data_IF_752873684804
#
_entry.id   IF_752873684804
#
_cell.length_a   1.000
_cell.length_b   1.000
_cell.length_c   1.000
_cell.angle_alpha   90.00
_cell.angle_beta   90.00
_cell.angle_gamma   90.00
#
_symmetry.space_group_name_H-M   'P 1'
#
loop_
_entity.id
_entity.type
_entity.pdbx_description
1 polymer ?
#
# COMPACT_ATOMS: atom_id res chain seq x y z
N UNK A 1 -2.78 -53.55 -49.19
CA UNK A 1 -2.91 -52.53 -48.05
C UNK A 1 -3.73 -51.47 -48.32
N UNK A 2 -4.35 -51.12 -47.50
CA UNK A 2 -5.44 -50.47 -47.56
C UNK A 2 -4.85 -49.13 -47.00
N UNK A 3 -4.51 -48.33 -47.84
CA UNK A 3 -4.96 -46.39 -46.55
C UNK A 3 -5.85 -45.90 -46.97
N UNK A 4 -6.74 -45.83 -45.76
CA UNK A 4 -7.32 -44.52 -45.11
C UNK A 4 -7.67 -43.15 -46.18
N UNK A 5 -9.02 -42.74 -45.93
CA UNK A 5 -9.27 -41.10 -46.17
C UNK A 5 -9.76 -41.03 -44.41
N UNK A 6 -9.20 -40.31 -43.60
CA UNK A 6 -10.05 -39.51 -43.04
C UNK A 6 -9.73 -38.36 -42.99
N UNK A 7 -10.04 -37.54 -43.73
CA UNK A 7 -11.59 -36.41 -43.73
C UNK A 7 -11.45 -36.04 -42.21
N UNK A 8 -10.85 -34.79 -41.93
CA UNK A 8 -12.03 -33.72 -42.22
C UNK A 8 -12.81 -33.35 -41.22
N UNK A 9 -12.61 -33.78 -39.64
CA UNK A 9 -13.68 -33.24 -38.66
C UNK A 9 -13.10 -32.84 -37.62
N UNK A 10 -11.55 -32.48 -37.89
CA UNK A 10 -10.64 -31.61 -36.17
C UNK A 10 -10.84 -29.93 -36.58
N UNK A 11 -11.19 -29.29 -37.40
CA UNK A 11 -10.94 -28.27 -37.37
C UNK A 11 -12.18 -27.18 -36.87
N UNK A 12 -13.18 -27.64 -36.40
CA UNK A 12 -14.28 -26.75 -36.04
C UNK A 12 -14.70 -27.02 -35.09
N UNK A 13 -13.66 -26.84 -34.10
CA UNK A 13 -13.74 -26.75 -32.85
C UNK A 13 -13.26 -26.13 -31.28
N UNK A 14 -12.77 -24.91 -32.15
CA UNK A 14 -11.82 -23.96 -31.61
C UNK A 14 -12.16 -22.80 -31.48
N UNK A 15 -13.28 -22.66 -31.93
CA UNK A 15 -14.03 -21.06 -32.26
C UNK A 15 -14.63 -20.81 -30.46
N UNK A 16 -14.00 -20.78 -29.62
CA UNK A 16 -13.92 -19.64 -28.54
C UNK A 16 -14.26 -18.34 -28.74
N UNK A 17 -15.25 -17.94 -28.18
CA UNK A 17 -15.71 -16.08 -28.58
C UNK A 17 -14.37 -15.95 -27.41
N UNK A 18 -13.20 -15.08 -28.27
CA UNK A 18 -12.72 -14.16 -27.46
C UNK A 18 -13.29 -13.56 -26.69
N UNK A 19 -13.76 -13.22 -25.47
CA UNK A 19 -14.33 -12.13 -24.68
C UNK A 19 -12.56 -11.07 -24.66
N UNK A 20 -12.92 -9.75 -25.88
CA UNK A 20 -12.32 -9.02 -26.01
C UNK A 20 -12.37 -8.42 -24.38
N UNK A 21 -11.27 -8.37 -23.85
CA UNK A 21 -10.98 -7.64 -22.63
C UNK A 21 -10.51 -6.17 -23.19
N UNK A 22 -12.02 -5.35 -23.05
CA UNK A 22 -11.53 -3.62 -23.52
C UNK A 22 -10.14 -3.66 -22.59
N UNK A 23 -9.13 -3.05 -22.96
CA UNK A 23 -8.37 -2.33 -22.48
C UNK A 23 -8.51 -0.88 -22.56
N UNK A 24 -8.55 -0.06 -21.21
CA UNK A 24 -8.23 1.68 -21.37
C UNK A 24 -8.16 1.97 -22.88
N UNK A 25 -8.90 3.06 -23.34
CA UNK A 25 -8.72 3.85 -24.54
C UNK A 25 -7.00 4.50 -23.95
N UNK A 26 -5.43 3.79 -24.55
CA UNK A 26 -4.82 5.04 -24.52
C UNK A 26 -4.47 6.16 -25.21
N UNK A 27 -5.48 6.08 -26.26
CA UNK A 27 -5.28 7.15 -27.11
C UNK A 27 -3.96 6.31 -28.49
N UNK A 28 -4.51 7.62 -29.81
CA UNK A 28 -3.37 7.55 -30.88
C UNK A 28 -1.70 7.63 -30.52
N UNK A 29 -1.07 6.98 -29.89
CA UNK A 29 -0.05 7.04 -29.78
C UNK A 29 0.82 7.19 -30.52
N UNK A 30 1.75 7.71 -31.04
CA UNK A 30 2.88 7.98 -32.42
C UNK A 30 3.77 7.71 -30.95
N UNK A 31 5.24 7.23 -31.97
CA UNK A 31 5.96 6.88 -30.74
C UNK A 31 6.70 7.19 -30.29
N UNK A 32 6.48 8.45 -29.63
CA UNK A 32 6.83 9.42 -28.97
C UNK A 32 6.01 10.31 -27.81
N UNK A 33 5.61 10.00 -26.80
CA UNK A 33 6.12 10.02 -25.81
C UNK A 33 5.38 9.32 -24.58
N UNK A 34 5.74 8.14 -23.65
CA UNK A 34 4.79 8.30 -22.36
C UNK A 34 5.42 9.22 -21.46
N UNK A 35 4.65 10.44 -21.28
CA UNK A 35 4.34 11.66 -20.31
C UNK A 35 4.32 11.45 -19.10
N UNK A 36 4.70 12.21 -18.31
CA UNK A 36 4.78 11.95 -16.81
C UNK A 36 2.98 12.12 -16.05
N UNK A 37 1.89 12.91 -17.20
CA UNK A 37 0.87 12.52 -16.65
C UNK A 37 -0.08 11.08 -17.33
N UNK A 38 0.25 10.75 -18.44
CA UNK A 38 -0.04 9.51 -18.79
C UNK A 38 0.39 8.42 -17.74
N UNK A 39 1.53 8.31 -17.13
CA UNK A 39 2.22 7.33 -15.83
C UNK A 39 1.74 7.83 -14.87
N UNK A 40 0.92 8.79 -14.68
CA UNK A 40 0.10 9.56 -13.17
C UNK A 40 -0.83 8.98 -13.24
N UNK A 41 -1.64 9.23 -14.55
CA UNK A 41 -2.94 8.45 -14.35
C UNK A 41 -3.22 6.55 -14.74
N UNK A 42 -2.25 5.84 -15.02
CA UNK A 42 -2.11 4.73 -15.28
C UNK A 42 -2.06 4.02 -14.01
N UNK A 43 -0.89 4.70 -13.23
CA UNK A 43 -0.78 4.80 -11.83
C UNK A 43 -1.53 4.60 -11.13
N UNK A 44 -2.63 5.42 -10.84
CA UNK A 44 -4.09 6.13 -10.41
C UNK A 44 -4.86 4.62 -10.58
N UNK A 45 -4.97 4.58 -11.85
CA UNK A 45 -5.61 3.17 -11.98
C UNK A 45 -5.21 1.80 -11.44
N UNK A 46 -4.59 1.34 -11.47
CA UNK A 46 -3.57 0.61 -11.31
C UNK A 46 -3.98 0.47 -9.10
N UNK A 47 -3.45 1.36 -9.32
CA UNK A 47 -3.78 1.53 -7.46
C UNK A 47 -4.75 1.18 -6.66
N UNK A 48 -5.90 2.29 -7.74
CA UNK A 48 -7.05 2.30 -6.82
C UNK A 48 -7.97 0.49 -7.07
N UNK A 49 -7.26 -0.19 -8.27
CA UNK A 49 -7.76 -1.76 -8.03
C UNK A 49 -6.96 -2.36 -7.25
N UNK A 50 -5.46 -2.07 -6.87
CA UNK A 50 -5.11 -3.30 -5.93
C UNK A 50 -5.57 -2.50 -3.98
N UNK A 51 -5.67 -1.18 -4.31
CA UNK A 51 -6.13 -0.59 -2.57
C UNK A 51 -8.11 -1.70 -2.53
N UNK A 52 -8.34 -1.18 -3.31
CA UNK A 52 -10.01 -1.65 -3.51
C UNK A 52 -10.30 -3.53 -3.31
N UNK A 53 -9.41 -4.05 -4.41
CA UNK A 53 -10.21 -5.33 -4.78
C UNK A 53 -9.09 -6.54 -4.19
N UNK A 54 -7.62 -6.07 -4.00
CA UNK A 54 -6.64 -6.87 -3.44
C UNK A 54 -6.92 -7.35 -2.21
N UNK A 55 -6.55 -8.39 -1.62
CA UNK A 55 -6.90 -9.25 -0.51
C UNK A 55 -5.31 -8.86 0.75
N UNK A 56 -4.35 -9.14 -0.55
CA UNK A 56 -2.65 -8.53 -0.12
C UNK A 56 -2.66 -7.11 0.15
N UNK A 57 -3.61 -6.22 -0.09
CA UNK A 57 -3.53 -4.73 0.35
C UNK A 57 -3.12 -4.96 1.83
N UNK A 58 -2.10 -3.56 2.42
CA UNK A 58 -2.27 -3.88 3.90
C UNK A 58 -2.88 -2.55 4.38
N UNK A 59 -3.95 -2.82 4.35
CA UNK A 59 -5.00 -1.67 4.85
C UNK A 59 -4.40 -1.13 6.33
N UNK A 60 -3.53 -0.89 6.51
CA UNK A 60 -3.09 -0.64 8.25
C UNK A 60 -2.79 0.52 8.30
N UNK A 61 -3.48 1.94 8.88
CA UNK A 61 -2.75 3.40 8.85
C UNK A 61 -1.37 3.72 9.69
N UNK A 62 -1.28 3.26 10.48
CA UNK A 62 0.19 2.97 11.42
C UNK A 62 1.18 2.85 10.07
N UNK A 63 1.09 1.46 9.95
CA UNK A 63 2.54 0.76 8.71
C UNK A 63 2.25 1.72 7.58
N UNK A 64 1.14 2.08 6.88
CA UNK A 64 1.08 2.96 5.53
C UNK A 64 1.78 4.64 5.67
N UNK A 65 1.62 5.24 7.45
CA UNK A 65 1.93 6.23 7.41
C UNK A 65 3.36 6.54 7.84
N UNK A 66 4.34 5.13 8.40
CA UNK A 66 5.76 5.06 8.42
C UNK A 66 6.05 5.04 7.71
N UNK A 67 6.01 3.94 6.39
CA UNK A 67 6.25 3.85 5.11
C UNK A 67 6.36 5.08 4.18
N UNK A 68 5.12 5.86 4.41
CA UNK A 68 5.26 7.20 3.53
C UNK A 68 6.12 8.02 3.94
N UNK A 69 6.76 8.18 5.37
CA UNK A 69 6.93 9.24 6.19
C UNK A 69 8.53 8.85 5.52
N UNK A 70 8.96 7.79 5.78
CA UNK A 70 10.47 7.00 5.37
C UNK A 70 10.45 7.13 3.91
N UNK A 71 9.48 7.02 3.14
CA UNK A 71 9.60 7.69 1.52
C UNK A 71 9.67 9.00 1.15
N UNK A 72 8.78 10.13 1.40
CA UNK A 72 8.86 11.15 1.79
C UNK A 72 9.87 11.93 2.19
N UNK A 73 10.79 11.23 2.99
CA UNK A 73 12.20 11.73 3.82
C UNK A 73 13.20 11.23 2.74
N UNK A 74 13.22 10.27 2.09
CA UNK A 74 14.20 10.09 1.02
C UNK A 74 13.75 10.96 0.13
N UNK A 75 12.03 10.85 -1.05
CA UNK A 75 12.02 11.58 -1.88
C UNK A 75 12.37 13.46 -1.89
N UNK A 76 12.22 13.67 -0.64
CA UNK A 76 12.84 15.19 -0.40
C UNK A 76 14.40 15.47 -0.40
N UNK A 77 15.32 14.53 -0.32
CA UNK A 77 16.72 14.33 -0.75
C UNK A 77 17.32 13.57 -2.54
N UNK A 78 15.71 13.29 -2.79
CA UNK A 78 16.49 12.51 -4.17
C UNK A 78 16.86 13.50 -5.23
N UNK A 79 16.63 13.15 -6.26
CA UNK A 79 17.02 14.42 -7.74
C UNK A 79 16.20 15.02 -8.06
N UNK A 80 14.52 14.59 -7.65
CA UNK A 80 13.69 14.72 -7.91
C UNK A 80 12.40 15.39 -6.61
N UNK A 81 12.56 16.35 -6.10
CA UNK A 81 12.17 16.11 -4.80
C UNK A 81 10.72 17.08 -4.89
N UNK A 82 10.03 17.25 -6.48
CA UNK A 82 8.75 18.00 -6.36
C UNK A 82 8.08 16.85 -7.16
N UNK A 83 8.44 15.78 -7.44
CA UNK A 83 7.54 14.73 -7.97
C UNK A 83 7.07 13.85 -7.12
N UNK A 84 5.65 13.26 -7.26
CA UNK A 84 4.75 12.66 -6.55
C UNK A 84 5.07 11.50 -6.26
N UNK A 85 4.61 10.95 -4.77
CA UNK A 85 5.14 9.27 -4.54
C UNK A 85 4.00 9.26 -3.39
N UNK A 86 3.77 7.52 -3.47
CA UNK A 86 2.56 7.28 -2.76
C UNK A 86 2.98 5.87 -2.19
N UNK A 87 3.20 5.44 -0.93
CA UNK A 87 3.82 4.22 -0.46
C UNK A 87 2.70 3.47 0.08
N UNK A 88 2.66 1.98 -0.59
CA UNK A 88 1.65 1.27 0.31
C UNK A 88 2.46 0.01 0.65
N UNK A 89 1.61 -0.80 1.47
CA UNK A 89 2.38 -2.20 1.87
C UNK A 89 1.78 -3.17 1.31
N UNK A 90 1.20 -4.53 1.12
CA UNK A 90 1.45 -5.85 0.33
C UNK A 90 1.96 -6.95 1.48
N UNK A 91 0.47 -7.56 2.22
CA UNK A 91 0.35 -8.40 3.23
C UNK A 91 1.26 -9.73 2.47
N UNK A 92 2.47 -9.59 1.91
CA UNK A 92 3.01 -11.02 1.49
C UNK A 92 4.56 -11.24 2.37
N UNK A 93 4.70 -12.22 2.99
CA UNK A 93 5.87 -12.71 3.49
C UNK A 93 6.99 -12.73 2.73
N UNK A 94 7.13 -12.80 1.19
CA UNK A 94 8.41 -12.38 0.14
C UNK A 94 8.95 -11.56 0.61
N UNK A 95 10.47 -11.56 0.04
CA UNK A 95 11.25 -9.98 0.13
C UNK A 95 10.94 -10.03 -1.50
N UNK A 96 10.43 -8.48 -1.61
CA UNK A 96 10.02 -8.07 -2.89
C UNK A 96 9.58 -6.11 -1.96
N UNK A 97 10.18 -5.35 -3.27
CA UNK A 97 9.25 -3.56 -3.38
C UNK A 97 9.24 -3.99 -4.92
N UNK A 98 8.49 -3.03 -5.34
CA UNK A 98 8.07 -2.53 -6.64
C UNK A 98 7.56 -1.07 -6.74
N UNK A 99 8.26 -0.72 -8.03
CA UNK A 99 7.61 0.36 -8.47
C UNK A 99 6.69 0.23 -9.54
N UNK A 100 5.38 0.91 -9.69
CA UNK A 100 4.53 1.17 -10.78
C UNK A 100 4.45 2.81 -11.31
N UNK A 101 4.09 2.88 -12.50
CA UNK A 101 3.92 4.27 -13.51
C UNK A 101 3.64 5.36 -12.15
N UNK A 102 3.98 6.31 -12.24
CA UNK A 102 3.35 7.28 -11.69
C UNK A 102 3.99 7.90 -10.05
N UNK A 103 4.80 6.52 -9.85
CA UNK A 103 5.10 6.93 -8.38
C UNK A 103 4.84 6.28 -7.44
N UNK A 104 4.14 5.35 -7.88
CA UNK A 104 3.43 4.21 -6.91
C UNK A 104 4.39 3.38 -6.23
N UNK A 105 4.60 3.00 -5.36
CA UNK A 105 6.10 2.21 -4.41
C UNK A 105 5.46 1.07 -3.46
N UNK A 106 5.32 0.06 -3.89
CA UNK A 106 4.70 -1.29 -3.24
C UNK A 106 5.55 -2.02 -2.49
N UNK A 107 5.85 -2.73 -1.09
CA UNK A 107 6.47 -2.59 0.04
C UNK A 107 5.79 -4.06 0.41
N UNK A 108 6.80 -5.02 0.15
CA UNK A 108 6.15 -6.45 1.09
C UNK A 108 6.18 -6.75 2.73
N UNK A 109 5.02 -7.06 3.28
CA UNK A 109 5.65 -7.53 4.57
C UNK A 109 7.31 -8.01 5.12
N UNK A 110 7.41 -9.03 4.45
CA UNK A 110 8.33 -9.90 4.58
C UNK A 110 9.51 -9.05 4.58
N UNK A 111 9.71 -8.12 3.47
CA UNK A 111 10.82 -7.29 3.33
C UNK A 111 11.10 -6.81 4.82
N UNK A 112 10.10 -5.75 4.46
CA UNK A 112 10.24 -4.53 5.93
C UNK A 112 10.71 -5.88 7.40
N UNK A 113 10.24 -7.02 7.39
CA UNK A 113 10.17 -7.54 8.61
C UNK A 113 12.16 -8.12 8.54
N UNK A 114 12.46 -8.55 7.36
CA UNK A 114 13.71 -9.03 7.45
C UNK A 114 14.86 -7.79 6.89
N UNK A 115 14.48 -6.59 7.09
CA UNK A 115 15.28 -5.86 7.46
C UNK A 115 16.22 -5.66 8.63
N UNK A 116 17.22 -5.54 9.16
CA UNK A 116 17.83 -5.39 10.29
C UNK A 116 18.10 -4.60 11.16
N UNK A 117 18.32 -3.21 9.88
CA UNK A 117 18.39 -1.94 10.01
C UNK A 117 16.97 -0.60 9.64
N UNK A 118 16.77 0.09 10.07
CA UNK A 118 15.71 1.15 9.23
C UNK A 118 16.69 1.84 7.94
N UNK A 119 17.90 1.91 7.73
CA UNK A 119 18.98 2.29 6.78
C UNK A 119 18.57 0.92 5.74
N UNK A 120 19.00 -0.33 5.96
CA UNK A 120 18.63 -0.89 4.89
C UNK A 120 17.22 -1.15 4.24
N UNK A 121 16.09 -1.12 5.18
CA UNK A 121 15.01 -0.50 4.55
C UNK A 121 14.96 0.57 2.90
N UNK A 122 15.42 1.29 3.89
CA UNK A 122 15.49 2.86 3.43
C UNK A 122 16.24 2.66 2.31
N UNK A 123 17.43 1.81 1.95
CA UNK A 123 18.31 1.81 0.70
C UNK A 123 17.45 1.17 -0.46
N UNK A 124 15.91 0.22 -0.22
CA UNK A 124 15.72 -0.41 -1.04
C UNK A 124 14.57 0.80 -1.38
N UNK A 125 13.61 1.20 -0.55
CA UNK A 125 13.07 2.51 -0.81
C UNK A 125 13.67 3.65 -1.95
N UNK A 126 15.64 3.92 -0.95
CA UNK A 126 15.93 4.82 -2.10
C UNK A 126 16.19 3.87 -3.51
N UNK A 127 16.21 3.05 -3.53
CA UNK A 127 16.59 2.26 -5.01
C UNK A 127 14.80 2.18 -5.87
N UNK A 128 14.00 2.15 -5.67
CA UNK A 128 12.69 1.86 -6.15
C UNK A 128 12.40 3.13 -6.24
N UNK A 129 12.69 4.42 -5.84
CA UNK A 129 12.68 5.81 -5.77
C UNK A 129 13.84 6.25 -6.97
N UNK A 130 14.72 5.77 -7.20
CA UNK A 130 15.60 6.12 -8.19
C UNK A 130 15.16 4.97 -9.89
N UNK A 131 14.28 4.21 -9.67
CA UNK A 131 13.82 3.64 -10.98
C UNK A 131 12.57 4.87 -11.53
N UNK A 132 12.11 5.03 -10.37
CA UNK A 132 11.02 6.51 -10.89
C UNK A 132 11.55 7.60 -11.37
N UNK A 133 12.48 8.39 -10.62
CA UNK A 133 13.25 9.40 -10.69
C UNK A 133 13.81 9.34 -12.07
N UNK A 134 14.33 8.28 -12.41
CA UNK A 134 15.26 7.95 -13.33
C UNK A 134 14.23 7.25 -14.60
N UNK A 135 13.11 7.10 -14.55
CA UNK A 135 11.92 6.85 -15.71
C UNK A 135 11.88 5.76 -16.11
N UNK A 136 12.65 4.61 -15.66
CA UNK A 136 13.17 3.64 -16.06
C UNK A 136 11.98 2.57 -17.17
N UNK A 137 10.94 2.72 -16.54
CA UNK A 137 9.66 2.31 -16.80
C UNK A 137 9.24 2.84 -18.13
N UNK A 138 9.09 3.92 -18.52
CA UNK A 138 8.75 4.88 -19.41
C UNK A 138 9.87 4.49 -20.09
N UNK A 139 11.29 4.47 -20.00
CA UNK A 139 11.84 3.63 -21.31
C UNK A 139 12.17 2.74 -21.52
N UNK A 140 11.63 1.57 -21.08
CA UNK A 140 11.29 0.39 -21.05
C UNK A 140 10.33 0.24 -22.40
N UNK A 141 9.15 1.24 -22.02
CA UNK A 141 7.91 0.84 -22.91
C UNK A 141 8.02 2.01 -24.08
N UNK A 142 9.29 3.14 -24.01
CA UNK A 142 9.57 3.82 -24.91
C UNK A 142 10.17 3.00 -26.41
N UNK A 143 11.27 2.58 -26.04
CA UNK A 143 12.35 2.01 -26.65
C UNK A 143 11.60 0.58 -27.25
N UNK A 144 9.99 0.11 -27.02
CA UNK A 144 9.52 -0.78 -27.41
C UNK A 144 8.12 -0.66 -27.46
N UNK A 145 7.70 0.25 -28.07
CA UNK A 145 6.85 0.79 -28.19
C UNK A 145 5.45 -0.16 -28.32
N UNK A 146 5.41 -1.20 -29.30
CA UNK A 146 4.27 -2.22 -29.38
C UNK A 146 3.62 -3.16 -28.04
N UNK A 147 5.57 -3.53 -28.08
CA UNK A 147 5.37 -4.79 -26.93
C UNK A 147 5.62 -4.05 -25.92
N UNK A 148 6.27 -3.06 -25.29
CA UNK A 148 6.17 -2.44 -24.25
C UNK A 148 5.09 -1.76 -23.26
N UNK A 149 3.78 -1.38 -24.43
CA UNK A 149 2.46 -1.30 -24.47
C UNK A 149 1.48 -1.99 -24.32
N UNK A 150 1.57 -3.69 -24.70
CA UNK A 150 1.20 -5.27 -24.42
C UNK A 150 1.62 -5.75 -22.87
N UNK A 151 3.04 -5.23 -22.44
CA UNK A 151 3.35 -5.41 -21.44
C UNK A 151 2.35 -4.85 -20.14
N UNK A 152 2.19 -3.47 -20.53
CA UNK A 152 1.66 -2.60 -19.10
C UNK A 152 0.32 -2.96 -19.62
N UNK A 153 -0.32 -3.43 -20.57
CA UNK A 153 -1.27 -3.70 -20.51
C UNK A 153 -1.86 -5.00 -19.94
N UNK A 154 -1.07 -6.08 -20.10
CA UNK A 154 -0.57 -7.44 -19.26
C UNK A 154 -0.75 -6.97 -17.84
N UNK A 155 0.23 -6.58 -17.38
CA UNK A 155 0.19 -6.31 -15.99
C UNK A 155 -1.09 -6.00 -15.69
N UNK A 156 -1.87 -4.60 -16.00
CA UNK A 156 -3.37 -4.45 -15.64
C UNK A 156 -4.06 -5.44 -16.06
N UNK A 157 -3.93 -6.16 -17.43
CA UNK A 157 -4.90 -8.08 -17.00
C UNK A 157 -4.65 -8.55 -15.95
N UNK A 158 -3.45 -8.82 -15.47
CA UNK A 158 -3.06 -9.54 -14.68
C UNK A 158 -3.57 -9.02 -13.30
N UNK A 159 -3.76 -7.92 -12.58
CA UNK A 159 -4.46 -7.58 -11.58
C UNK A 159 -6.05 -7.70 -11.80
N UNK A 160 -6.02 -7.64 -12.99
CA UNK A 160 -7.45 -8.02 -13.48
C UNK A 160 -8.01 -9.12 -13.59
N UNK A 161 -6.89 -10.26 -13.85
CA UNK A 161 -7.28 -11.47 -13.94
C UNK A 161 -7.62 -11.73 -12.24
N UNK A 162 -6.95 -11.52 -11.53
CA UNK A 162 -7.05 -11.99 -9.90
C UNK A 162 -8.27 -11.43 -9.59
N UNK A 163 -9.47 -11.17 -10.54
CA UNK A 163 -10.56 -10.74 -9.91
C UNK A 163 -11.45 -12.01 -10.41
N UNK A 164 -11.36 -13.29 -10.81
CA UNK A 164 -12.18 -14.56 -11.33
C UNK A 164 -11.75 -15.78 -9.98
N UNK A 165 -12.83 -15.79 -9.01
CA UNK A 165 -12.94 -17.41 -8.73
C UNK A 165 -13.47 -18.46 -9.59
N UNK A 166 -12.99 -18.21 -11.05
CA UNK A 166 -13.19 -19.48 -12.10
C UNK A 166 -12.46 -20.35 -12.04
N UNK A 167 -12.63 -21.31 -12.17
CA UNK A 167 -11.36 -22.54 -12.01
C UNK A 167 -10.01 -22.62 -12.27
N UNK A 168 -9.33 -23.05 -11.41
CA UNK A 168 -7.84 -23.26 -11.57
C UNK A 168 -7.15 -23.07 -12.84
N UNK A 169 -7.71 -23.35 -13.91
CA UNK A 169 -7.10 -23.49 -14.62
C UNK A 169 -7.04 -22.16 -15.78
N UNK A 170 -7.67 -20.96 -15.96
CA UNK A 170 -7.59 -19.47 -16.80
C UNK A 170 -6.76 -19.02 -15.57
N UNK A 171 -6.67 -18.88 -14.20
CA UNK A 171 -5.92 -18.09 -13.82
C UNK A 171 -4.21 -19.02 -13.47
N UNK A 172 -4.03 -19.94 -13.70
CA UNK A 172 -2.54 -20.37 -13.63
C UNK A 172 -2.54 -20.08 -14.93
N UNK A 173 -2.98 -19.74 -16.27
CA UNK A 173 -2.33 -19.65 -17.22
C UNK A 173 -2.39 -17.82 -17.36
N UNK A 174 -3.10 -17.44 -16.64
CA UNK A 174 -2.94 -15.78 -16.29
C UNK A 174 -1.74 -15.95 -15.39
N UNK A 175 -1.40 -16.83 -14.50
CA UNK A 175 -0.57 -16.28 -13.38
C UNK A 175 0.79 -16.87 -14.28
N UNK A 176 0.95 -18.08 -14.76
CA UNK A 176 1.78 -18.16 -16.12
C UNK A 176 2.54 -17.24 -16.77
N UNK A 177 1.53 -16.50 -17.57
CA UNK A 177 1.29 -15.40 -18.49
C UNK A 177 2.18 -14.19 -17.63
N UNK A 178 2.08 -13.58 -16.16
CA UNK A 178 1.95 -12.53 -15.85
C UNK A 178 3.76 -13.21 -14.87
N UNK A 179 4.03 -14.10 -14.78
CA UNK A 179 5.49 -14.74 -14.65
C UNK A 179 6.30 -14.44 -15.41
N UNK A 180 6.22 -14.91 -16.91
CA UNK A 180 6.67 -14.18 -17.81
C UNK A 180 6.77 -12.90 -18.15
N UNK A 181 5.66 -12.46 -17.82
CA UNK A 181 5.67 -10.78 -17.95
C UNK A 181 6.63 -10.14 -16.71
N UNK A 182 6.18 -10.51 -15.83
CA UNK A 182 7.21 -10.35 -14.53
C UNK A 182 9.14 -10.64 -14.90
N UNK A 183 9.49 -11.38 -15.63
CA UNK A 183 10.73 -11.89 -15.75
C UNK A 183 10.84 -10.99 -17.14
N UNK A 184 9.77 -10.76 -18.06
CA UNK A 184 10.68 -9.60 -19.34
C UNK A 184 10.60 -8.01 -18.71
N UNK A 185 9.55 -7.65 -17.67
CA UNK A 185 10.03 -6.41 -16.71
C UNK A 185 11.09 -6.15 -15.75
N UNK A 186 12.12 -7.78 -15.58
CA UNK A 186 13.49 -7.47 -15.19
C UNK A 186 13.80 -6.18 -15.49
N UNK A 187 14.52 -5.27 -14.99
CA UNK A 187 15.39 -4.24 -15.24
C UNK A 187 16.62 -4.76 -15.99
N UNK A 188 17.18 -3.67 -16.98
CA UNK A 188 18.48 -4.14 -17.73
C UNK A 188 19.52 -4.04 -16.21
N UNK A 189 20.64 -4.38 -16.53
CA UNK A 189 21.58 -4.38 -15.58
C UNK A 189 22.08 -2.93 -15.73
N UNK A 190 21.87 -1.97 -16.73
CA UNK A 190 22.09 -0.95 -16.47
C UNK A 190 21.08 -0.07 -15.98
N UNK A 191 20.13 0.02 -16.01
CA UNK A 191 18.65 0.61 -14.93
C UNK A 191 19.41 -0.08 -13.49
N UNK A 192 19.52 -1.32 -13.64
CA UNK A 192 19.86 -1.93 -11.72
C UNK A 192 21.07 -1.15 -11.85
N UNK A 193 22.22 -1.02 -12.06
CA UNK A 193 23.26 -0.03 -11.64
C UNK A 193 23.47 1.19 -11.56
N UNK A 194 22.26 2.00 -12.11
CA UNK A 194 22.10 3.29 -12.30
C UNK A 194 21.35 3.47 -11.01
N UNK A 195 19.90 2.61 -10.84
CA UNK A 195 19.07 3.07 -9.29
C UNK A 195 20.19 2.89 -8.08
N UNK A 196 20.95 1.75 -8.11
CA UNK A 196 22.08 1.38 -7.09
C UNK A 196 22.54 2.67 -6.55
N UNK A 197 23.08 3.43 -7.70
CA UNK A 197 23.91 4.90 -7.53
C UNK A 197 23.66 5.75 -7.08
N UNK A 198 22.07 6.33 -7.74
CA UNK A 198 21.21 7.15 -7.66
C UNK A 198 20.53 6.52 -5.93
N UNK A 199 20.41 5.83 -5.77
CA UNK A 199 19.25 5.45 -4.68
C UNK A 199 20.61 5.42 -3.35
N UNK A 200 21.75 5.06 -3.97
CA UNK A 200 23.12 5.48 -2.51
C UNK A 200 23.11 7.05 -2.17
N UNK A 201 22.93 7.59 -3.58
CA UNK A 201 23.08 8.95 -3.28
C UNK A 201 22.13 9.68 -2.23
N UNK A 202 20.60 9.16 -2.45
CA UNK A 202 19.37 9.54 -1.82
C UNK A 202 19.80 9.21 -0.17
N UNK A 203 19.67 7.86 0.11
CA UNK A 203 20.20 7.45 1.15
C UNK A 203 21.50 8.65 1.92
N UNK A 204 22.48 8.59 1.37
CA UNK A 204 23.12 9.65 1.85
C UNK A 204 23.02 11.04 2.39
N UNK A 205 22.22 11.66 1.45
CA UNK A 205 21.59 12.56 1.28
C UNK A 205 20.55 12.87 2.14
N UNK A 206 19.73 11.68 2.37
CA UNK A 206 18.68 11.54 3.55
C UNK A 206 19.07 11.22 4.82
N UNK A 207 20.63 11.39 4.92
CA UNK A 207 21.25 10.92 6.23
C UNK A 207 20.70 9.53 6.86
N UNK A 208 21.18 8.47 6.03
CA UNK A 208 20.95 7.26 6.57
C UNK A 208 22.23 6.41 6.35
N UNK A 209 22.48 5.47 6.89
CA UNK A 209 24.00 4.98 7.00
C UNK A 209 23.74 4.28 5.20
N UNK A 210 24.74 4.60 4.64
CA UNK A 210 24.99 3.77 2.79
C UNK A 210 25.15 2.86 3.37
N UNK A 211 25.79 2.14 3.97
CA UNK A 211 26.39 0.91 4.42
C UNK A 211 24.76 -0.10 4.92
N UNK A 212 23.89 0.52 4.88
CA UNK A 212 22.82 -0.56 4.34
C UNK A 212 22.42 -1.17 3.41
N UNK A 213 22.96 -0.53 2.26
CA UNK A 213 22.44 -0.34 0.65
C UNK A 213 23.36 -2.31 0.47
N UNK A 214 24.65 -2.16 0.56
CA UNK A 214 25.19 -3.72 0.41
C UNK A 214 24.89 -4.45 1.66
N UNK A 215 24.72 -4.07 2.48
CA UNK A 215 24.54 -4.91 3.81
C UNK A 215 22.78 -6.06 3.81
N UNK A 216 21.92 -4.84 2.57
CA UNK A 216 20.88 -5.78 2.18
C UNK A 216 20.94 -6.47 1.19
N UNK A 217 21.60 -5.72 0.55
CA UNK A 217 22.53 -7.21 -0.87
C UNK A 217 22.78 -8.57 -0.59
N UNK A 218 23.80 -8.49 0.35
CA UNK A 218 24.39 -9.80 1.06
C UNK A 218 22.93 -10.33 1.41
N UNK A 219 22.09 -9.97 2.28
CA UNK A 219 20.82 -10.53 2.66
C UNK A 219 20.04 -11.05 1.83
N UNK A 220 19.62 -10.40 0.60
CA UNK A 220 18.77 -10.86 -0.42
C UNK A 220 19.81 -12.23 -1.43
N UNK A 221 21.05 -12.14 -1.03
CA UNK A 221 21.83 -13.32 -1.67
C UNK A 221 22.19 -14.29 -0.73
N UNK A 222 21.82 -14.01 0.94
CA UNK A 222 21.73 -15.27 1.50
C UNK A 222 20.32 -15.70 1.59
N UNK A 223 19.36 -15.26 1.21
CA UNK A 223 18.11 -15.34 1.30
C UNK A 223 17.82 -16.57 -0.09
N UNK A 224 18.44 -15.95 -0.94
CA UNK A 224 18.24 -16.90 -1.89
C UNK A 224 19.30 -18.07 -2.47
N UNK A 225 19.93 -18.28 -1.54
CA UNK A 225 21.20 -19.81 -1.72
C UNK A 225 20.39 -20.61 -0.70
N UNK A 226 19.47 -20.16 0.27
CA UNK A 226 18.27 -20.86 1.35
C UNK A 226 17.65 -21.60 0.57
N UNK A 227 16.80 -20.78 -0.51
CA UNK A 227 15.63 -21.29 -1.53
C UNK A 227 16.46 -21.68 -3.56
N UNK A 228 16.93 -23.09 -3.10
CA UNK A 228 17.63 -23.24 -4.55
C UNK A 228 16.91 -23.28 -5.46
N UNK A 229 15.65 -23.08 -5.28
CA UNK A 229 14.67 -23.21 -6.64
C UNK A 229 13.71 -22.21 -6.28
N UNK A 230 13.84 -20.89 -5.41
CA UNK A 230 12.98 -20.28 -5.66
C UNK A 230 13.69 -18.97 -5.57
N UNK A 231 14.34 -18.24 -5.94
CA UNK A 231 15.07 -16.63 -5.67
C UNK A 231 13.82 -15.91 -5.33
N UNK A 232 14.05 -14.84 -4.37
CA UNK A 232 13.53 -13.78 -3.45
C UNK A 232 12.58 -13.08 -4.64
N UNK A 233 11.19 -12.75 -4.57
CA UNK A 233 10.69 -12.30 -5.61
C UNK A 233 10.60 -11.05 -6.10
N UNK A 234 11.90 -10.42 -5.33
CA UNK A 234 12.63 -8.74 -5.15
C UNK A 234 13.75 -9.58 -6.49
N UNK A 235 14.40 -10.38 -6.16
CA UNK A 235 15.13 -10.92 -7.59
C UNK A 235 15.43 -11.26 -9.00
N UNK A 236 14.04 -11.55 -8.88
CA UNK A 236 13.02 -11.73 -9.97
C UNK A 236 13.09 -10.67 -10.90
N UNK A 237 12.94 -9.62 -10.41
CA UNK A 237 12.60 -8.18 -10.85
C UNK A 237 13.90 -7.49 -11.04
N UNK A 238 14.91 -7.54 -10.24
CA UNK A 238 16.37 -6.77 -9.76
C UNK A 238 17.10 -7.58 -10.01
N UNK A 239 17.80 -8.39 -10.71
CA UNK A 239 18.75 -9.57 -10.36
C UNK A 239 20.32 -8.70 -9.51
N UNK A 240 20.36 -9.22 -8.92
CA UNK A 240 21.49 -9.14 -7.88
C UNK A 240 23.03 -9.74 -8.80
N UNK A 241 23.60 -9.20 -8.85
CA UNK A 241 25.01 -9.54 -9.27
C UNK A 241 26.13 -9.61 -7.91
N UNK A 242 27.27 -10.28 -8.01
CA UNK A 242 28.22 -10.09 -6.95
C UNK A 242 28.78 -8.79 -7.67
N UNK A 243 28.82 -8.18 -8.70
CA UNK A 243 29.32 -6.77 -9.16
C UNK A 243 29.33 -5.87 -8.91
N UNK A 244 27.52 -5.78 -8.64
CA UNK A 244 26.45 -5.06 -7.92
C UNK A 244 26.99 -4.92 -6.21
N UNK A 245 26.88 -5.46 -5.58
CA UNK A 245 27.57 -5.82 -4.45
C UNK A 245 28.96 -5.29 -4.37
N UNK A 246 29.95 -5.71 -5.09
CA UNK A 246 31.09 -5.20 -4.64
C UNK A 246 31.04 -3.73 -5.32
N UNK A 247 29.95 -3.13 -6.47
CA UNK A 247 30.63 -1.85 -6.92
C UNK A 247 29.91 -1.18 -5.44
N UNK A 248 28.36 -1.16 -4.85
CA UNK A 248 27.68 -0.52 -3.38
C UNK A 248 28.74 -0.47 -2.50
N UNK A 249 29.60 -1.74 -2.23
CA UNK A 249 30.47 -1.68 -0.85
C UNK A 249 32.06 -0.94 -1.01
N UNK A 250 32.48 -0.75 -2.60
CA UNK A 250 33.73 0.43 -3.06
C UNK A 250 32.89 1.61 -2.69
N UNK A 251 31.99 2.07 -2.97
CA UNK A 251 31.05 3.05 -2.82
C UNK A 251 31.11 3.73 -1.36
N UNK A 252 30.21 2.99 -0.66
CA UNK A 252 30.10 2.70 0.76
C UNK A 252 31.19 2.91 1.71
N UNK A 253 32.74 2.29 0.75
CA UNK A 253 33.65 3.12 2.01
C UNK A 253 34.29 3.98 1.69
N UNK A 254 34.10 4.88 0.41
CA UNK A 254 34.65 6.01 0.26
C UNK A 254 33.65 6.81 0.45
N UNK A 255 32.72 6.87 1.01
CA UNK A 255 31.43 7.55 2.11
C UNK A 255 31.81 8.12 3.32
N UNK A 256 31.31 8.84 3.87
CA UNK A 256 31.74 9.61 5.15
C UNK A 256 31.01 8.49 6.01
N UNK A 257 31.15 7.70 6.94
CA UNK A 257 30.86 6.88 7.78
C UNK A 257 29.78 7.96 9.08
N UNK A 258 28.26 7.37 9.18
CA UNK A 258 27.69 7.71 10.17
C UNK A 258 27.01 6.87 11.23
N UNK A 259 27.24 6.64 11.89
CA UNK A 259 25.86 5.57 12.92
C UNK A 259 24.52 6.07 13.25
N UNK A 260 24.06 5.42 12.41
CA UNK A 260 22.20 5.91 12.25
C UNK A 260 21.58 5.02 13.09
N UNK A 261 21.17 5.38 13.92
CA UNK A 261 20.47 4.34 15.09
C UNK A 261 18.56 4.48 14.45
N UNK A 262 17.97 3.88 14.45
CA UNK A 262 16.79 3.18 13.83
C UNK A 262 15.99 4.04 14.53
N UNK A 263 14.58 4.60 13.76
CA UNK A 263 14.05 5.10 14.94
C UNK A 263 12.99 3.88 15.63
N UNK A 264 12.27 4.06 16.60
CA UNK A 264 11.37 3.35 17.42
C UNK A 264 10.25 2.93 16.66
N UNK A 265 9.35 3.69 15.65
CA UNK A 265 8.82 3.62 14.46
C UNK A 265 8.84 2.42 13.65
N UNK A 266 10.07 2.20 13.02
CA UNK A 266 10.35 1.11 12.60
C UNK A 266 10.64 -0.21 13.64
N UNK A 267 11.44 -0.02 14.53
CA UNK A 267 11.13 -1.17 15.75
C UNK A 267 9.56 -1.32 16.11
N UNK A 268 8.84 -0.25 15.83
CA UNK A 268 7.18 -0.52 16.34
C UNK A 268 6.33 -1.32 15.48
N UNK A 269 6.61 -0.63 14.14
CA UNK A 269 5.96 -1.36 13.00
C UNK A 269 6.57 -2.79 12.87
N UNK A 270 8.22 -3.18 12.62
CA UNK A 270 8.17 -4.22 12.52
C UNK A 270 7.58 -5.43 13.64
N UNK A 271 7.51 -5.33 14.68
CA UNK A 271 6.67 -5.74 15.49
C UNK A 271 5.04 -6.14 15.81
N UNK A 272 4.96 -5.09 15.04
CA UNK A 272 3.50 -4.67 14.51
C UNK A 272 3.00 -5.96 13.62
N UNK A 273 3.50 -6.09 12.56
CA UNK A 273 3.94 -6.91 10.87
C UNK A 273 4.17 -8.35 11.75
N UNK A 274 4.80 -8.67 12.72
CA UNK A 274 5.31 -9.97 13.31
C UNK A 274 4.35 -10.40 14.03
N UNK A 275 3.01 -10.04 15.20
CA UNK A 275 2.50 -9.92 15.66
C UNK A 275 1.46 -10.43 14.94
N UNK A 276 0.88 -9.94 13.82
CA UNK A 276 0.19 -9.72 12.53
C UNK A 276 0.03 -10.78 11.56
N UNK A 277 1.61 -11.40 11.44
CA UNK A 277 2.24 -12.60 10.57
C UNK A 277 2.21 -13.85 11.32
N UNK A 278 1.96 -13.98 12.80
CA UNK A 278 2.22 -15.02 13.69
C UNK A 278 0.65 -15.19 14.15
N UNK A 279 0.37 -16.66 14.54
CA UNK A 279 -0.54 -17.29 15.59
C UNK A 279 0.02 -16.65 16.99
N UNK A 280 -1.43 -16.51 17.16
CA UNK A 280 -1.30 -15.30 18.59
C UNK A 280 -0.84 -16.06 19.56
N UNK A 281 -0.65 -17.39 20.15
CA UNK A 281 0.08 -17.92 21.45
C UNK A 281 1.11 -18.16 20.61
N UNK A 282 1.43 -18.46 19.71
CA UNK A 282 3.39 -18.28 19.05
C UNK A 282 3.90 -17.09 19.62
N UNK A 283 3.16 -15.85 18.98
CA UNK A 283 3.57 -14.52 19.03
C UNK A 283 4.07 -13.84 20.26
N UNK A 284 3.17 -14.64 21.31
CA UNK A 284 3.10 -14.63 22.95
C UNK A 284 3.76 -15.33 23.59
N UNK A 285 4.20 -16.89 22.99
CA UNK A 285 5.62 -17.35 23.45
C UNK A 285 7.03 -16.55 23.33
N UNK A 286 6.80 -16.67 22.03
CA UNK A 286 8.63 -16.09 21.22
C UNK A 286 8.69 -14.42 22.18
N UNK A 287 7.65 -13.75 21.69
CA UNK A 287 8.00 -12.24 22.59
C UNK A 287 8.23 -12.36 24.28
N UNK A 288 7.25 -12.84 24.73
CA UNK A 288 7.84 -13.72 26.38
C UNK A 288 9.66 -13.50 26.52
N UNK A 289 9.95 -14.62 25.72
CA UNK A 289 11.00 -15.12 25.56
C UNK A 289 12.45 -14.13 25.71
N UNK A 290 11.79 -12.98 24.55
CA UNK A 290 12.48 -11.88 23.81
C UNK A 290 13.05 -10.63 24.81
N UNK A 291 11.25 -10.30 25.90
CA UNK A 291 11.84 -9.73 26.58
C UNK A 291 12.34 -10.18 27.42
N UNK A 292 12.32 -11.40 28.21
CA UNK A 292 13.12 -11.25 29.07
C UNK A 292 14.74 -11.70 28.84
N UNK A 293 15.32 -11.88 27.70
CA UNK A 293 16.76 -11.83 27.00
C UNK A 293 16.89 -10.18 26.75
N UNK A 294 15.96 -9.43 26.38
CA UNK A 294 16.26 -8.15 25.99
C UNK A 294 14.94 -6.97 27.07
N UNK A 295 15.34 -6.56 28.19
CA UNK A 295 14.54 -6.07 28.93
C UNK A 295 13.94 -4.73 28.60
N UNK A 296 15.05 -4.28 27.74
CA UNK A 296 14.94 -3.11 27.25
C UNK A 296 14.37 -2.30 25.95
N UNK A 297 14.27 -3.78 25.04
CA UNK A 297 13.50 -3.76 24.00
C UNK A 297 12.12 -2.97 23.84
N UNK A 298 11.80 -1.73 23.61
CA UNK A 298 10.94 -1.35 23.75
C UNK A 298 9.79 -2.01 22.58
N UNK A 299 10.01 -2.39 21.55
CA UNK A 299 9.58 -3.23 20.25
C UNK A 299 9.18 -4.04 20.80
N UNK A 300 10.00 -4.94 21.14
CA UNK A 300 9.53 -6.39 22.02
C UNK A 300 8.34 -6.55 22.68
N UNK A 301 8.42 -5.07 23.65
CA UNK A 301 7.57 -5.16 25.02
C UNK A 301 6.43 -4.71 24.48
N UNK A 302 6.43 -3.76 23.24
CA UNK A 302 5.25 -3.26 22.25
C UNK A 302 4.13 -4.64 21.49
N UNK A 303 5.16 -5.24 21.22
CA UNK A 303 5.12 -6.31 20.66
C UNK A 303 3.97 -7.49 21.47
N UNK A 304 5.04 -7.72 22.88
CA UNK A 304 4.09 -8.56 23.23
C UNK A 304 2.81 -8.51 23.84
N UNK A 305 2.59 -6.86 24.51
CA UNK A 305 1.23 -6.21 24.85
C UNK A 305 0.33 -6.74 23.60
N UNK A 306 0.49 -6.19 22.54
CA UNK A 306 -0.22 -6.62 21.44
C UNK A 306 -0.93 -8.11 20.50
N UNK A 307 0.23 -9.02 20.93
CA UNK A 307 0.36 -10.42 21.04
C UNK A 307 -0.80 -11.32 22.16
N UNK A 308 -0.63 -10.94 23.50
CA UNK A 308 -1.15 -10.63 24.32
C UNK A 308 -2.60 -10.14 24.41
N UNK A 309 -3.08 -9.07 23.87
CA UNK A 309 -4.16 -8.63 23.38
C UNK A 309 -5.06 -9.36 22.50
N UNK A 310 -4.49 -9.87 20.95
CA UNK A 310 -5.08 -10.74 20.30
C UNK A 310 -5.10 -12.00 20.58
N UNK A 311 -4.36 -12.43 22.06
CA UNK A 311 -4.64 -13.53 22.43
C UNK A 311 -5.82 -13.89 23.22
N UNK A 312 -6.70 -12.16 23.47
CA UNK A 312 -7.69 -12.59 24.49
C UNK A 312 -7.32 -12.07 25.91
N UNK A 313 -5.87 -12.59 26.39
CA UNK A 313 -5.18 -11.93 27.72
C UNK A 313 -5.27 -10.51 27.91
N UNK A 314 -6.35 -9.49 28.24
CA UNK A 314 -6.93 -8.62 27.72
C UNK A 314 -6.23 -7.81 29.36
N UNK A 315 -5.88 -8.31 30.39
CA UNK A 315 -5.64 -7.83 32.28
C UNK A 315 -4.12 -7.42 31.85
N UNK A 316 -3.33 -9.27 31.15
CA UNK A 316 -2.29 -8.88 31.15
C UNK A 316 -1.45 -8.16 30.31
N UNK A 317 -2.31 -8.15 29.15
CA UNK A 317 -2.00 -7.00 27.52
C UNK A 317 -1.76 -5.49 28.57
N UNK A 318 -3.15 -5.12 29.35
CA UNK A 318 -3.67 -3.76 30.31
C UNK A 318 -2.15 -3.54 31.35
N UNK A 319 -1.54 -4.58 31.81
CA UNK A 319 -0.74 -4.89 32.59
C UNK A 319 0.73 -4.10 32.50
N UNK A 320 0.71 -5.32 31.18
CA UNK A 320 1.61 -4.90 30.00
C UNK A 320 2.03 -2.95 29.33
N UNK A 321 1.05 -3.24 29.12
CA UNK A 321 0.93 -1.54 28.22
C UNK A 321 1.13 -0.39 29.67
N UNK A 322 0.79 -0.36 31.27
CA UNK A 322 1.05 0.56 31.75
C UNK A 322 2.50 0.05 32.40
N UNK A 323 3.21 -0.76 32.18
CA UNK A 323 4.78 -0.86 32.36
C UNK A 323 5.08 -0.11 31.16
N UNK A 324 4.98 -0.61 29.77
CA UNK A 324 5.85 -0.16 29.19
C UNK A 324 5.32 1.52 28.68
N UNK A 325 4.43 2.10 29.52
CA UNK A 325 3.98 4.14 29.29
C UNK A 325 4.55 4.31 30.20
N UNK A 326 5.18 3.63 31.45
CA UNK A 326 5.95 4.21 32.75
C UNK A 326 7.85 3.90 32.46
N UNK A 327 7.43 3.40 31.56
CA UNK A 327 9.01 3.35 30.72
C UNK A 327 9.70 3.75 29.72
N UNK A 328 8.85 3.77 28.49
CA UNK A 328 9.06 4.14 27.23
C UNK A 328 8.69 5.56 27.06
N UNK A 329 9.48 6.39 26.09
CA UNK A 329 9.03 7.28 25.86
C UNK A 329 8.21 7.57 25.09
N UNK A 330 7.08 9.19 25.22
CA UNK A 330 5.82 9.20 24.51
C UNK A 330 5.78 8.74 22.73
N UNK A 331 4.94 8.00 22.88
CA UNK A 331 4.58 7.26 21.14
C UNK A 331 3.10 7.04 20.91
N UNK A 332 2.63 7.78 19.29
CA UNK A 332 1.67 7.84 18.87
C UNK A 332 1.56 6.02 18.84
N UNK A 333 2.21 5.15 18.75
CA UNK A 333 1.87 3.67 18.64
C UNK A 333 1.25 3.07 19.72
N UNK A 334 2.09 3.70 20.78
CA UNK A 334 1.71 3.41 22.38
C UNK A 334 0.51 3.37 22.59
N UNK A 335 -0.13 4.68 22.08
CA UNK A 335 -1.36 4.94 22.92
C UNK A 335 -2.07 5.05 21.60
N UNK A 336 -2.13 4.61 20.37
CA UNK A 336 -2.63 3.86 19.63
C UNK A 336 -3.11 2.01 20.46
N UNK A 337 -2.45 1.40 20.35
CA UNK A 337 -2.42 0.13 21.57
C UNK A 337 -3.32 0.73 22.62
N UNK A 338 -3.14 1.38 23.51
CA UNK A 338 -3.73 1.76 24.46
C UNK A 338 -5.40 1.26 24.26
N UNK A 339 -5.63 2.40 23.02
CA UNK A 339 -6.83 2.88 22.17
C UNK A 339 -7.36 1.32 22.02
N UNK A 340 -6.60 0.81 21.13
CA UNK A 340 -7.21 -0.83 20.75
C UNK A 340 -7.35 -1.60 22.14
N UNK A 341 -6.22 -1.53 22.93
CA UNK A 341 -7.26 -2.29 24.28
C UNK A 341 -8.20 -1.96 24.66
N UNK A 342 -9.01 -0.70 24.82
CA UNK A 342 -9.73 -0.55 25.10
C UNK A 342 -10.92 -0.82 24.74
N UNK A 343 -10.69 -0.46 23.06
CA UNK A 343 -12.04 -0.85 22.45
C UNK A 343 -12.00 -2.38 22.56
N UNK A 344 -11.35 -3.39 22.72
CA UNK A 344 -11.43 -4.58 22.82
C UNK A 344 -12.05 -5.25 23.90
N UNK A 345 -11.44 -4.08 25.53
CA UNK A 345 -12.47 -4.40 26.45
C UNK A 345 -14.03 -4.10 26.72
N UNK A 346 -14.36 -3.72 25.44
CA UNK A 346 -15.91 -3.23 24.88
C UNK A 346 -15.86 -1.96 25.86
N UNK A 347 -14.67 -0.92 25.76
CA UNK A 347 -15.19 0.72 26.67
C UNK A 347 -14.49 1.65 25.49
N UNK A 348 -15.63 1.72 24.64
CA UNK A 348 -14.97 2.68 23.50
C UNK A 348 -15.41 4.08 24.04
N UNK A 349 -15.50 4.49 25.13
CA UNK A 349 -15.21 5.92 25.56
C UNK A 349 -14.08 6.25 26.02
N UNK A 350 -13.51 5.36 27.07
CA UNK A 350 -12.03 5.08 27.37
C UNK A 350 -11.14 5.45 26.10
N UNK A 351 -11.66 4.50 25.22
CA UNK A 351 -10.77 4.51 23.84
C UNK A 351 -10.85 6.30 23.23
N UNK A 352 -12.03 6.61 22.97
CA UNK A 352 -12.11 7.73 22.37
C UNK A 352 -11.02 8.96 23.21
N UNK A 353 -11.12 8.58 24.64
CA UNK A 353 -10.70 9.74 25.63
C UNK A 353 -9.47 9.99 25.48
N UNK A 354 -8.85 8.41 25.47
CA UNK A 354 -7.38 8.21 24.80
C UNK A 354 -6.60 9.03 23.60
N UNK A 355 -7.43 8.74 22.38
CA UNK A 355 -7.28 8.70 21.62
C UNK A 355 -7.35 10.97 21.10
N UNK A 356 -8.50 11.31 21.91
CA UNK A 356 -8.47 13.10 22.07
C UNK A 356 -7.23 13.40 22.69
N UNK A 357 -6.85 12.84 23.97
CA UNK A 357 -5.33 13.35 24.35
C UNK A 357 -3.94 12.86 23.50
N UNK A 358 -4.31 11.76 22.86
CA UNK A 358 -3.20 11.22 21.58
C UNK A 358 -3.19 12.05 20.18
N UNK A 359 -4.04 12.42 20.25
CA UNK A 359 -4.64 13.90 18.67
C UNK A 359 -4.10 14.94 19.13
N UNK A 360 -4.37 15.24 20.24
CA UNK A 360 -3.77 16.71 20.65
C UNK A 360 -1.98 16.74 20.94
N UNK A 361 -1.40 15.61 21.44
CA UNK A 361 -0.23 15.26 21.39
C UNK A 361 0.58 14.96 20.32
N UNK A 362 0.08 14.45 19.30
CA UNK A 362 0.46 14.19 17.85
C UNK A 362 -0.41 14.08 16.92
N UNK A 363 -0.52 15.65 17.01
CA UNK A 363 -1.68 16.21 16.18
C UNK A 363 -1.28 15.80 14.02
N UNK A 364 -0.26 15.43 13.58
CA UNK A 364 0.22 15.02 12.81
C UNK A 364 0.20 13.99 12.17
N UNK A 365 -0.25 12.72 13.48
CA UNK A 365 -0.48 11.46 13.03
C UNK A 365 -1.96 11.49 12.89
N UNK A 366 -2.19 10.80 11.39
CA UNK A 366 -3.15 10.78 10.89
C UNK A 366 -3.99 9.15 11.27
N UNK A 367 -3.23 8.27 11.44
CA UNK A 367 -3.58 6.68 12.10
C UNK A 367 -4.56 6.88 13.61
N UNK A 368 -4.07 7.87 14.32
CA UNK A 368 -4.75 8.48 15.29
C UNK A 368 -5.94 8.84 15.03
N UNK A 369 -5.71 9.87 14.43
CA UNK A 369 -7.61 10.66 13.62
C UNK A 369 -8.76 9.82 13.35
N UNK A 370 -7.75 8.57 12.26
CA UNK A 370 -9.28 7.91 11.99
C UNK A 370 -9.43 7.02 13.14
N UNK A 371 -8.80 6.38 13.70
CA UNK A 371 -9.13 5.94 15.40
C UNK A 371 -9.93 6.58 16.32
N UNK A 372 -10.00 7.97 16.46
CA UNK A 372 -10.28 8.20 16.71
C UNK A 372 -11.62 8.58 17.11
N UNK A 373 -12.47 9.06 15.35
CA UNK A 373 -13.53 8.66 14.88
C UNK A 373 -14.26 7.82 14.49
N UNK A 374 -13.35 6.70 14.85
CA UNK A 374 -14.05 4.99 15.32
C UNK A 374 -14.36 4.93 16.06
N UNK A 375 -13.62 5.33 17.44
CA UNK A 375 -13.88 4.75 18.89
C UNK A 375 -15.35 6.12 19.44
N UNK A 376 -15.26 7.61 18.78
CA UNK A 376 -16.74 8.38 18.78
C UNK A 376 -17.60 7.54 18.38
N UNK A 377 -17.38 7.16 16.36
CA UNK A 377 -19.02 6.16 16.33
C UNK A 377 -19.11 5.62 17.26
N UNK A 378 -17.97 4.75 17.61
CA UNK A 378 -18.85 3.31 18.76
C UNK A 378 -19.04 3.62 19.94
N UNK A 379 -18.60 4.64 20.53
CA UNK A 379 -19.05 5.33 22.04
C UNK A 379 -20.25 5.82 21.90
N UNK A 380 -21.31 6.54 20.85
CA UNK A 380 -22.17 6.97 20.73
C UNK A 380 -22.05 8.46 20.50
N UNK A 381 -20.89 8.88 20.27
CA UNK A 381 -20.80 10.25 20.29
C UNK A 381 -20.24 10.46 18.73
N UNK A 382 -21.21 10.13 17.87
CA UNK A 382 -21.45 10.59 16.09
C UNK A 382 -21.33 11.66 15.83
N UNK A 383 -21.71 12.76 16.63
CA UNK A 383 -21.43 14.18 16.34
C UNK A 383 -20.23 14.46 16.25
N UNK A 384 -19.29 14.59 17.41
CA UNK A 384 -17.75 14.62 17.65
C UNK A 384 -16.92 14.25 16.17
N UNK A 385 -17.15 12.94 15.83
CA UNK A 385 -16.76 12.20 15.03
C UNK A 385 -16.89 13.10 13.64
N UNK A 386 -18.30 13.70 13.20
CA UNK A 386 -18.69 14.00 11.83
C UNK A 386 -17.29 15.33 11.77
N UNK A 387 -17.63 16.06 13.15
CA UNK A 387 -16.86 17.91 13.64
C UNK A 387 -15.58 17.47 12.98
N UNK A 388 -14.76 15.98 13.83
CA UNK A 388 -13.42 15.86 13.04
C UNK A 388 -12.78 15.20 12.01
N UNK A 389 -14.04 14.86 11.69
CA UNK A 389 -13.88 13.99 9.77
C UNK A 389 -14.05 15.28 9.16
N UNK A 390 -14.85 15.85 9.47
CA UNK A 390 -14.94 17.40 8.48
C UNK A 390 -14.06 17.70 8.03
N UNK A 391 -13.33 18.69 9.63
CA UNK A 391 -11.93 19.15 9.91
C UNK A 391 -10.84 18.43 8.86
N UNK A 392 -10.77 17.37 8.83
CA UNK A 392 -9.72 16.32 8.37
C UNK A 392 -9.83 16.29 6.66
N UNK A 393 -10.91 16.61 6.18
CA UNK A 393 -11.47 16.61 4.84
C UNK A 393 -10.99 17.65 4.33
N UNK A 394 -11.17 19.15 4.58
CA UNK A 394 -10.58 20.26 4.41
C UNK A 394 -9.35 20.14 4.31
N UNK A 395 -8.30 19.40 4.40
CA UNK A 395 -7.20 19.42 4.12
C UNK A 395 -6.74 18.02 3.07
N UNK A 396 -7.38 16.95 3.79
CA UNK A 396 -7.66 15.63 2.68
C UNK A 396 -8.64 15.28 2.03
N UNK A 397 -9.22 16.68 0.56
CA UNK A 397 -10.51 15.73 0.80
C UNK A 397 -10.73 14.44 -0.13
N UNK A 398 -9.30 14.12 -0.78
CA UNK A 398 -9.47 12.75 -1.67
C UNK A 398 -9.47 11.51 -0.32
N UNK A 399 -9.56 11.71 0.41
CA UNK A 399 -8.83 10.44 1.86
C UNK A 399 -10.11 9.44 2.19
N UNK A 400 -10.29 8.82 1.51
CA UNK A 400 -11.59 7.55 1.29
C UNK A 400 -11.61 7.02 2.69
N UNK A 401 -11.00 7.09 3.64
CA UNK A 401 -10.99 6.20 4.92
C UNK A 401 -12.01 7.45 5.86
N UNK A 402 -11.20 8.17 5.24
CA UNK A 402 -12.36 9.76 6.14
C UNK A 402 -13.69 9.81 5.76
N UNK A 403 -14.26 9.74 3.97
CA UNK A 403 -15.24 9.52 3.87
C UNK A 403 -16.23 8.72 4.14
N UNK A 404 -15.73 7.44 4.38
CA UNK A 404 -16.47 6.35 4.73
C UNK A 404 -16.42 6.14 6.69
N UNK A 405 -15.37 7.05 7.24
CA UNK A 405 -16.14 7.67 8.37
C UNK A 405 -16.65 8.47 8.76
N UNK A 406 -17.03 9.06 7.65
CA UNK A 406 -18.13 10.24 7.96
C UNK A 406 -19.31 9.71 7.88
N UNK A 407 -19.44 8.87 6.05
CA UNK A 407 -20.92 8.46 6.21
C UNK A 407 -21.36 7.41 7.18
N UNK A 408 -20.26 6.63 7.83
CA UNK A 408 -20.71 5.69 9.25
C UNK A 408 -21.47 7.01 10.40
N UNK A 409 -20.52 8.22 10.69
CA UNK A 409 -20.79 8.84 11.72
C UNK A 409 -22.52 9.79 11.35
N UNK A 410 -22.70 9.77 9.98
CA UNK A 410 -24.05 10.69 9.48
C UNK A 410 -25.21 9.88 10.07
N UNK A 411 -24.53 8.22 9.82
CA UNK A 411 -25.76 6.92 9.70
C UNK A 411 -26.07 7.00 11.76
N UNK A 412 -25.05 7.16 12.22
CA UNK A 412 -24.90 6.73 13.16
C UNK A 412 -25.96 8.02 14.11
N UNK A 413 -26.12 9.39 13.43
CA UNK A 413 -26.95 10.46 13.68
C UNK A 413 -28.32 10.28 13.15
N UNK A 414 -28.46 9.56 12.35
CA UNK A 414 -29.84 9.48 11.84
C UNK A 414 -29.73 10.50 10.40
N UNK A 415 -28.64 10.58 10.23
CA UNK A 415 -28.52 11.85 8.50
C UNK A 415 -28.47 11.34 7.45
N UNK A 416 -29.48 10.61 7.26
CA UNK A 416 -29.49 9.81 5.67
C UNK A 416 -28.82 10.72 4.31
N UNK A 417 -29.32 11.86 4.12
CA UNK A 417 -28.65 12.77 2.67
C UNK A 417 -27.48 12.87 3.18
N UNK A 418 -26.83 13.48 4.39
CA UNK A 418 -25.87 13.47 4.68
C UNK A 418 -24.61 11.92 4.55
N UNK A 419 -25.00 11.00 5.00
CA UNK A 419 -24.53 9.92 4.88
C UNK A 419 -24.16 9.29 3.52
N UNK A 420 -25.62 9.11 2.74
CA UNK A 420 -25.55 9.05 0.96
C UNK A 420 -24.78 9.99 0.47
N UNK A 421 -24.74 11.10 0.74
CA UNK A 421 -23.52 11.88 0.15
C UNK A 421 -22.06 11.51 0.72
N UNK A 422 -22.11 11.30 1.59
CA UNK A 422 -20.35 10.88 1.70
C UNK A 422 -20.13 9.61 1.58
N UNK A 423 -20.98 8.47 1.26
CA UNK A 423 -20.75 7.66 0.54
C UNK A 423 -20.32 7.64 -0.72
N UNK A 424 -21.16 8.30 -1.41
CA UNK A 424 -20.97 8.59 -2.95
C UNK A 424 -19.90 9.00 -3.12
N UNK A 425 -19.11 9.76 -2.56
CA UNK A 425 -17.70 10.72 -2.48
C UNK A 425 -16.85 9.02 -2.25
N UNK A 426 -17.23 8.38 -1.37
CA UNK A 426 -16.36 6.58 -1.24
C UNK A 426 -16.19 6.04 -2.83
N UNK A 427 -17.25 6.11 -3.28
CA UNK A 427 -17.59 5.24 -4.69
C UNK A 427 -17.16 6.50 -5.86
N UNK A 428 -17.25 7.93 -5.86
CA UNK A 428 -16.16 8.43 -6.54
C UNK A 428 -14.94 8.41 -6.72
N UNK A 429 -14.27 7.97 -5.62
CA UNK A 429 -12.96 8.11 -5.35
C UNK A 429 -12.56 6.91 -5.68
N UNK A 430 -13.55 5.82 -5.55
CA UNK A 430 -12.73 4.30 -5.92
C UNK A 430 -13.13 4.23 -7.61
N UNK A 431 -13.48 4.94 -8.12
CA UNK A 431 -14.02 5.01 -9.68
C UNK A 431 -15.12 4.79 -9.94
N UNK A 432 -16.14 4.75 -8.97
CA UNK A 432 -17.66 3.35 -9.22
C UNK A 432 -18.30 4.47 -9.54
N UNK A 433 -18.44 5.08 -10.68
CA UNK A 433 -19.21 6.17 -10.60
C UNK A 433 -20.94 6.32 -11.23
N UNK A 434 -20.73 5.20 -11.32
CA UNK A 434 -22.82 4.81 -11.33
C UNK A 434 -22.64 4.24 -9.99
N UNK A 435 -22.39 3.81 -9.27
CA UNK A 435 -22.69 3.64 -7.35
C UNK A 435 -22.58 4.91 -6.96
N UNK A 436 -21.82 5.94 -7.22
CA UNK A 436 -21.76 7.15 -6.28
C UNK A 436 -23.21 7.75 -7.03
N UNK A 437 -23.59 7.85 -8.43
CA UNK A 437 -24.65 8.41 -8.74
C UNK A 437 -26.27 7.82 -7.68
N UNK A 438 -26.29 6.98 -7.87
CA UNK A 438 -26.55 5.50 -7.03
C UNK A 438 -27.06 6.31 -5.57
N UNK A 439 -26.00 6.67 -5.21
CA UNK A 439 -26.34 6.79 -3.51
C UNK A 439 -26.36 8.33 -3.57
N UNK A 440 -26.03 9.09 -4.41
CA UNK A 440 -26.59 10.81 -4.76
C UNK A 440 -28.23 10.67 -4.61
N UNK A 441 -28.82 9.93 -5.40
CA UNK A 441 -30.06 9.94 -5.83
C UNK A 441 -31.02 9.37 -4.31
N UNK A 442 -30.10 8.46 -3.44
CA UNK A 442 -31.13 8.01 -2.41
C UNK A 442 -30.76 8.90 -1.38
N UNK A 443 -29.66 10.18 -1.00
CA UNK A 443 -29.36 11.00 -0.68
C UNK A 443 -30.65 11.91 -1.02
N UNK A 444 -30.95 12.51 -2.10
CA UNK A 444 -31.94 13.05 -2.41
C UNK A 444 -33.15 13.06 -2.42
N UNK A 445 -33.66 11.83 -2.46
CA UNK A 445 -34.83 11.41 -1.94
C UNK A 445 -35.02 11.27 0.05
N UNK A 446 -33.75 10.91 0.57
CA UNK A 446 -33.87 10.50 1.59
C UNK A 446 -34.90 11.90 2.70
N UNK A 447 -35.35 13.37 2.33
CA UNK A 447 -36.08 13.82 3.02
C UNK A 447 -35.87 14.87 4.13
N UNK A 448 -34.30 14.11 4.68
CA UNK A 448 -33.63 15.16 6.13
C UNK A 448 -33.26 16.07 5.93
N UNK A 449 -32.71 16.25 4.48
CA UNK A 449 -31.95 17.60 4.43
C UNK A 449 -32.02 19.09 4.25
N UNK A 450 -31.43 20.22 4.36
CA UNK A 450 -32.12 21.66 4.07
C UNK A 450 -31.54 21.97 2.74
N UNK A 451 -31.95 22.80 2.61
CA UNK A 451 -31.94 23.63 1.04
C UNK A 451 -30.40 23.84 0.58
N UNK A 452 -29.28 23.35 1.49
CA UNK A 452 -27.74 24.01 1.48
C UNK A 452 -27.44 22.44 0.82
N UNK A 453 -27.72 21.60 2.23
CA UNK A 453 -27.28 20.26 1.65
C UNK A 453 -27.54 19.39 0.17
N UNK A 454 -29.24 19.55 -0.09
CA UNK A 454 -30.08 19.42 -1.28
C UNK A 454 -29.04 20.13 -2.71
N UNK A 455 -28.99 21.52 -2.34
CA UNK A 455 -27.97 22.21 -3.50
C UNK A 455 -26.80 21.36 -3.61
N UNK A 456 -26.17 20.99 -3.12
CA UNK A 456 -24.96 20.32 -2.50
C UNK A 456 -24.78 18.99 -3.58
N UNK A 457 -25.43 17.94 -3.05
CA UNK A 457 -26.31 16.44 -3.52
C UNK A 457 -26.37 17.13 -5.02
N UNK A 458 -27.51 18.21 -5.08
CA UNK A 458 -27.76 18.13 -6.99
C UNK A 458 -26.94 18.86 -7.65
N UNK A 459 -25.55 19.45 -7.00
CA UNK A 459 -24.24 19.68 -7.95
C UNK A 459 -23.71 18.69 -8.24
N UNK A 460 -23.43 17.94 -6.65
CA UNK A 460 -22.43 16.80 -7.38
C UNK A 460 -23.27 15.86 -8.06
N UNK A 461 -24.60 15.77 -8.03
CA UNK A 461 -24.92 14.36 -9.37
C UNK A 461 -25.36 14.95 -10.46
N UNK A 462 -25.08 16.06 -10.86
CA UNK A 462 -24.57 16.76 -12.24
C UNK A 462 -23.59 16.49 -12.87
N UNK A 463 -22.67 16.45 -11.68
CA UNK A 463 -20.52 15.84 -11.96
C UNK A 463 -20.71 14.51 -12.35
N UNK A 464 -21.23 13.74 -11.35
CA UNK A 464 -21.42 12.09 -11.95
C UNK A 464 -22.02 11.69 -12.59
N UNK A 465 -23.09 12.23 -13.28
CA UNK A 465 -23.61 12.31 -14.54
C UNK A 465 -22.87 12.70 -15.30
N UNK A 466 -21.84 13.48 -16.26
CA UNK A 466 -21.24 13.88 -16.64
C UNK A 466 -19.98 12.78 -16.88
N UNK A 467 -19.62 12.13 -15.33
CA UNK A 467 -18.37 11.27 -15.11
C UNK A 467 -18.89 9.69 -15.63
N UNK A 468 -19.71 9.54 -15.66
CA UNK A 468 -20.94 8.32 -16.47
C UNK A 468 -21.07 8.08 -17.53
N UNK A 469 -21.48 9.39 -18.18
CA UNK A 469 -21.49 9.30 -19.94
C UNK A 469 -20.31 9.75 -20.09
N UNK A 470 -19.16 10.32 -19.87
CA UNK A 470 -17.73 10.01 -20.45
C UNK A 470 -17.20 8.86 -20.46
N UNK A 471 -17.26 7.92 -19.01
CA UNK A 471 -16.67 6.34 -19.12
C UNK A 471 -17.67 6.05 -19.91
N UNK A 472 -18.99 6.04 -20.61
CA UNK A 472 -19.97 5.24 -21.47
C UNK A 472 -18.94 5.28 -22.92
N UNK A 473 -18.85 6.72 -23.40
CA UNK A 473 -18.38 7.26 -24.49
C UNK A 473 -16.69 6.05 -24.89
N UNK A 474 -16.07 6.45 -23.58
CA UNK A 474 -14.47 6.02 -23.70
C UNK A 474 -14.90 3.84 -23.52
N UNK A 475 -15.71 3.31 -23.31
CA UNK A 475 -15.83 2.48 -23.81
C UNK A 475 -16.11 2.00 -24.74
N UNK A 476 -17.29 3.00 -25.39
CA UNK A 476 -17.68 2.30 -26.64
C UNK A 476 -16.71 3.31 -27.90
N UNK A 477 -15.45 3.42 -27.87
CA UNK A 477 -14.26 3.48 -28.44
C UNK A 477 -13.39 2.66 -28.37
#
# INVERSE_FOLDING_TARGET
>A
MMRRPLALLLSLALAFPAHAIHLPDLGDVGASDFSPAQERRIGEEIIREIRWKDAAYLDDPEVEEYINRLGKRLVAASNNPQQSFDFFGVKDGTLNAFALPGGYIGLHTGLILAAESESELASVVGHEIAHVTQRHIAQIVGKQSQAGMLMLASLLVAILAARSNSQVSEAAVAAGQAGAIQSQLGYTRDFEREADRVGLQTLDAAGFDVRGMPAFFERLQRASRLYENNAPAYLRTHPLTTERIADMENRAASMRYRQVPDTRDFGFVRAKLRVQAAQPADAVRELADRVVRMPGDEASRYGLVRALMRSGRLDEAEAGLAALRSSAEPSSFIESLAAEIAMARRNPAAAATTLEAATKRFPDIQSLRYALADAQIIAGQPAEAVAGVRRALQVRGDDIRLWQLLSRANAGLGKRTAQHRAQAEVYALMGSYSAALEQLEIARKAGDADFYDLSAVDARLREMKALVRQERLDRER
#
